data_IF_152635935382
#
_entry.id   IF_152635935382
#
_cell.length_a   1.000
_cell.length_b   1.000
_cell.length_c   1.000
_cell.angle_alpha   90.00
_cell.angle_beta   90.00
_cell.angle_gamma   90.00
#
_symmetry.space_group_name_H-M   'P 1'
#
loop_
_entity.id
_entity.type
_entity.pdbx_description
1 polymer ?
#
# COMPACT_ATOMS: atom_id res chain seq x y z
N UNK A 1 -1.29 -6.95 -11.60
CA UNK A 1 -1.44 -6.01 -12.94
C UNK A 1 -0.48 -4.45 -12.28
N UNK A 2 -1.04 -4.20 -11.20
CA UNK A 2 -0.91 -2.95 -10.59
C UNK A 2 0.61 -2.37 -10.76
N UNK A 3 1.43 -3.19 -9.89
CA UNK A 3 2.78 -3.43 -9.48
C UNK A 3 3.63 -3.55 -10.87
N UNK A 4 3.32 -4.37 -11.42
CA UNK A 4 4.00 -5.00 -12.60
C UNK A 4 4.04 -3.43 -13.92
N UNK A 5 2.91 -2.77 -14.35
CA UNK A 5 2.42 -1.53 -14.77
C UNK A 5 3.48 -0.62 -14.51
N UNK A 6 3.31 -0.35 -12.84
CA UNK A 6 4.53 0.85 -12.33
C UNK A 6 5.46 0.60 -12.26
N UNK A 7 6.21 -0.77 -12.90
CA UNK A 7 7.89 -1.06 -12.88
C UNK A 7 7.60 -0.45 -14.28
N UNK A 8 7.16 -0.71 -15.39
CA UNK A 8 7.12 -0.32 -16.51
C UNK A 8 7.31 1.18 -16.61
N UNK A 9 6.24 2.14 -16.22
CA UNK A 9 6.45 3.43 -15.58
C UNK A 9 7.90 4.04 -15.35
N UNK A 10 8.36 3.34 -13.89
CA UNK A 10 9.41 3.33 -13.35
C UNK A 10 10.57 3.49 -14.51
N UNK A 11 10.75 2.37 -15.50
CA UNK A 11 11.80 1.77 -16.05
C UNK A 11 12.01 3.18 -17.25
N UNK A 12 10.90 3.64 -17.40
CA UNK A 12 10.68 4.43 -18.58
C UNK A 12 11.21 5.54 -18.39
N UNK A 13 11.07 6.44 -17.35
CA UNK A 13 11.19 7.81 -16.62
C UNK A 13 12.38 7.51 -15.61
N UNK A 14 12.97 7.04 -15.32
CA UNK A 14 14.46 6.61 -14.62
C UNK A 14 14.90 5.04 -14.40
N UNK A 15 15.73 4.37 -15.33
CA UNK A 15 16.25 3.27 -15.97
C UNK A 15 16.97 2.86 -14.36
N UNK A 16 17.60 3.68 -14.00
CA UNK A 16 18.69 3.49 -12.96
C UNK A 16 18.26 3.95 -11.34
N UNK A 17 16.58 3.87 -11.29
CA UNK A 17 16.51 4.01 -9.98
C UNK A 17 16.32 2.92 -9.21
N UNK A 18 17.42 3.00 -8.34
CA UNK A 18 17.66 2.12 -6.66
C UNK A 18 16.64 1.20 -6.30
N UNK A 19 15.54 1.99 -6.39
CA UNK A 19 14.55 1.17 -5.35
C UNK A 19 13.15 0.60 -6.14
N UNK A 20 13.61 0.65 -7.20
CA UNK A 20 13.12 -0.28 -8.38
C UNK A 20 12.12 -1.55 -7.57
N UNK A 21 13.57 -2.60 -7.82
CA UNK A 21 13.06 -3.36 -7.19
C UNK A 21 12.47 -3.79 -5.89
N UNK A 22 12.87 -3.03 -4.91
CA UNK A 22 12.04 -2.67 -3.50
C UNK A 22 10.48 -2.70 -4.03
N UNK A 23 10.37 -1.45 -4.38
CA UNK A 23 8.96 -0.83 -4.85
C UNK A 23 7.92 -2.47 -5.49
N UNK A 24 8.52 -2.95 -6.24
CA UNK A 24 8.09 -4.21 -7.13
C UNK A 24 7.89 -5.33 -5.96
N UNK A 25 9.11 -5.91 -5.65
CA UNK A 25 8.81 -6.73 -3.96
C UNK A 25 8.11 -6.58 -3.42
N UNK A 26 8.36 -5.39 -2.70
CA UNK A 26 7.04 -5.06 -1.19
C UNK A 26 5.66 -5.06 -1.90
N UNK A 27 5.57 -4.72 -3.47
CA UNK A 27 3.85 -4.29 -3.85
C UNK A 27 3.53 -5.77 -4.06
N UNK A 28 4.48 -6.69 -5.06
CA UNK A 28 3.89 -7.85 -5.29
C UNK A 28 3.56 -8.77 -4.27
N UNK A 29 4.59 -8.94 -3.33
CA UNK A 29 4.19 -9.61 -2.19
C UNK A 29 3.56 -9.02 -1.16
N UNK A 30 3.04 -8.02 -1.42
CA UNK A 30 1.64 -7.68 -0.70
C UNK A 30 0.35 -8.11 -1.43
N UNK A 31 0.41 -7.69 -2.58
CA UNK A 31 -0.89 -8.69 -3.65
C UNK A 31 -0.91 -9.91 -3.39
N UNK A 32 0.09 -10.85 -3.32
CA UNK A 32 0.16 -12.07 -2.82
C UNK A 32 -0.13 -12.55 -1.48
N UNK A 33 0.16 -11.39 -0.51
CA UNK A 33 -0.46 -11.78 1.10
C UNK A 33 -1.92 -11.37 1.15
N UNK A 34 -2.26 -10.47 0.10
CA UNK A 34 -3.97 -9.93 0.25
C UNK A 34 -4.32 -11.17 -0.15
N UNK A 35 -3.94 -11.88 -1.79
CA UNK A 35 -4.87 -13.03 -1.97
C UNK A 35 -5.01 -14.20 -0.87
N UNK A 36 -3.77 -14.51 -0.22
CA UNK A 36 -3.75 -15.75 0.61
C UNK A 36 -4.42 -15.18 2.31
N UNK A 37 -4.49 -13.90 2.58
CA UNK A 37 -5.50 -13.55 3.43
C UNK A 37 -6.43 -13.51 2.97
N UNK A 38 -7.33 -13.36 1.69
CA UNK A 38 -8.60 -13.41 1.62
C UNK A 38 -9.19 -14.92 0.66
N UNK A 39 -8.68 -16.28 0.82
CA UNK A 39 -8.39 -17.16 0.66
C UNK A 39 -8.56 -17.47 1.79
N UNK A 40 -7.86 -17.76 3.06
CA UNK A 40 -8.19 -18.46 4.22
C UNK A 40 -9.01 -17.35 4.90
N UNK A 41 -9.48 -16.16 4.87
CA UNK A 41 -10.73 -15.63 5.25
C UNK A 41 -11.96 -16.62 5.60
N UNK A 42 -12.71 -17.12 4.19
CA UNK A 42 -13.51 -17.91 4.24
C UNK A 42 -13.61 -19.52 4.66
N UNK A 43 -12.50 -19.93 5.09
CA UNK A 43 -11.90 -20.90 5.67
C UNK A 43 -12.10 -21.04 7.20
N UNK A 44 -13.21 -21.45 7.88
CA UNK A 44 -13.22 -21.90 9.23
C UNK A 44 -12.65 -22.81 9.94
N UNK A 45 -11.34 -22.63 10.40
CA UNK A 45 -10.62 -23.76 11.12
C UNK A 45 -10.50 -22.93 12.99
N UNK A 46 -11.43 -23.85 13.40
CA UNK A 46 -11.14 -23.59 15.17
C UNK A 46 -9.93 -23.87 15.78
N UNK A 47 -8.63 -23.53 15.06
CA UNK A 47 -7.87 -23.61 15.71
C UNK A 47 -7.14 -22.53 16.12
N UNK A 48 -6.23 -21.96 17.35
CA UNK A 48 -5.48 -20.97 17.68
C UNK A 48 -4.32 -20.50 16.44
N UNK A 49 -3.41 -21.50 16.10
CA UNK A 49 -2.20 -21.63 15.25
C UNK A 49 -2.64 -21.05 13.99
N UNK A 50 -4.38 -21.92 13.75
CA UNK A 50 -4.61 -20.94 12.26
C UNK A 50 -5.03 -19.25 12.50
N UNK A 51 -5.76 -18.79 13.98
CA UNK A 51 -5.94 -17.70 13.70
C UNK A 51 -4.72 -16.44 13.99
N UNK A 52 -3.23 -17.19 14.98
CA UNK A 52 -2.00 -16.69 14.65
C UNK A 52 -1.85 -16.00 13.22
N UNK A 53 -1.33 -17.83 12.56
CA UNK A 53 -1.16 -17.27 10.97
C UNK A 53 -2.26 -16.29 9.75
N UNK A 54 -3.30 -16.03 10.35
CA UNK A 54 -4.29 -14.86 9.55
C UNK A 54 -3.72 -13.82 9.98
N UNK A 55 -3.83 -13.46 11.05
CA UNK A 55 -3.20 -12.23 11.88
C UNK A 55 -1.76 -11.94 11.04
N UNK A 56 -0.70 -12.61 11.32
CA UNK A 56 0.65 -12.65 10.45
C UNK A 56 0.21 -12.14 9.09
N UNK A 57 0.15 -13.05 8.46
CA UNK A 57 -0.77 -12.77 7.15
C UNK A 57 -1.23 -11.43 7.01
N UNK A 58 -2.23 -10.55 7.35
CA UNK A 58 -3.04 -9.46 7.40
C UNK A 58 -1.82 -8.48 7.84
N UNK A 59 -1.20 -8.27 8.68
CA UNK A 59 0.00 -7.53 9.06
C UNK A 59 0.96 -7.52 8.31
N UNK A 60 1.27 -8.71 7.58
CA UNK A 60 2.36 -8.98 6.81
C UNK A 60 2.10 -7.92 5.53
N UNK A 61 0.87 -8.12 5.21
CA UNK A 61 -0.05 -7.33 4.14
C UNK A 61 0.34 -5.61 3.77
N UNK A 62 -0.42 -5.18 5.84
CA UNK A 62 -0.66 -4.04 5.86
C UNK A 62 0.74 -3.10 5.66
N UNK A 63 2.22 -4.16 6.27
CA UNK A 63 3.25 -3.56 6.33
C UNK A 63 4.13 -3.37 5.07
N UNK A 64 3.94 -4.49 3.72
CA UNK A 64 4.73 -4.29 2.79
C UNK A 64 3.82 -3.24 1.79
N UNK A 65 2.49 -3.16 1.91
CA UNK A 65 1.84 -2.27 0.75
C UNK A 65 2.25 -0.89 0.96
N UNK A 66 1.91 -0.53 2.48
CA UNK A 66 2.83 0.64 3.14
C UNK A 66 3.79 0.43 2.51
N UNK A 67 4.93 0.15 3.02
CA UNK A 67 6.23 0.51 2.29
C UNK A 67 6.55 0.57 0.87
N UNK A 68 5.70 -0.27 -0.15
CA UNK A 68 6.16 -0.10 -1.55
C UNK A 68 5.15 1.24 -2.06
N UNK A 69 4.30 1.79 -1.26
CA UNK A 69 3.73 3.20 -1.52
C UNK A 69 4.39 4.10 -0.90
N UNK A 70 4.97 4.02 -0.17
CA UNK A 70 5.89 4.99 0.31
C UNK A 70 6.52 5.27 -0.84
N UNK A 71 8.06 4.10 -1.03
CA UNK A 71 8.66 4.08 -1.89
C UNK A 71 8.24 4.58 -3.60
N UNK A 72 6.56 4.37 -3.58
CA UNK A 72 6.29 4.96 -5.42
C UNK A 72 6.02 6.22 -4.88
N UNK A 73 5.60 6.94 -3.80
CA UNK A 73 5.49 7.91 -4.14
C UNK A 73 7.08 8.75 -3.54
N UNK A 74 7.66 8.53 -3.35
CA UNK A 74 9.68 8.89 -3.41
C UNK A 74 10.00 9.10 -4.15
N UNK A 75 9.41 7.99 -5.26
CA UNK A 75 9.74 7.80 -6.79
C UNK A 75 8.99 9.08 -7.29
N UNK A 76 7.81 9.21 -7.44
CA UNK A 76 6.92 10.35 -8.03
C UNK A 76 7.23 12.13 -7.59
N UNK A 77 7.86 11.81 -6.24
CA UNK A 77 8.45 13.30 -5.71
C UNK A 77 10.03 13.71 -6.74
N UNK A 78 10.50 12.60 -6.74
CA UNK A 78 12.34 12.88 -7.84
C UNK A 78 12.11 13.42 -8.96
N UNK A 79 10.82 12.71 -10.01
CA UNK A 79 10.84 13.27 -11.41
C UNK A 79 9.49 13.83 -11.19
N UNK A 80 9.11 14.76 -10.00
CA UNK A 80 7.99 15.48 -10.59
C UNK A 80 8.18 16.44 -11.34
N UNK A 81 8.86 16.88 -11.83
CA UNK A 81 9.66 18.35 -12.69
C UNK A 81 9.43 17.17 -14.28
N UNK A 82 9.49 16.05 -14.42
CA UNK A 82 9.56 15.36 -15.74
C UNK A 82 7.77 15.21 -15.64
N UNK A 83 7.25 15.11 -14.75
CA UNK A 83 5.61 14.35 -14.67
C UNK A 83 4.80 15.64 -15.17
N UNK A 84 5.21 16.76 -14.57
CA UNK A 84 4.22 18.06 -14.63
C UNK A 84 2.96 17.90 -15.47
N UNK A 85 3.28 17.73 -16.60
CA UNK A 85 2.33 18.14 -17.81
C UNK A 85 1.75 16.73 -17.59
N UNK A 86 1.83 15.75 -17.34
CA UNK A 86 0.64 14.21 -17.10
C UNK A 86 -0.17 14.26 -15.86
N UNK A 87 0.74 14.91 -14.83
CA UNK A 87 -0.12 14.94 -13.72
C UNK A 87 -0.20 15.79 -13.02
N UNK A 88 -1.59 15.58 -12.41
CA UNK A 88 -1.93 16.89 -11.65
C UNK A 88 -1.03 16.71 -9.99
N UNK A 89 -0.26 17.47 -10.15
CA UNK A 89 0.31 17.21 -8.64
C UNK A 89 -0.40 17.42 -6.99
N UNK A 90 -1.72 18.21 -7.06
CA UNK A 90 -2.32 18.29 -5.81
C UNK A 90 -2.87 17.10 -5.78
N UNK A 91 -3.30 15.70 -6.88
CA UNK A 91 -3.46 14.38 -6.67
C UNK A 91 -2.19 13.81 -5.38
N UNK A 92 -1.04 14.39 -5.76
CA UNK A 92 0.13 13.79 -5.98
C UNK A 92 0.84 14.10 -4.13
N UNK A 93 -0.01 15.11 -3.68
CA UNK A 93 0.10 16.03 -2.45
C UNK A 93 -0.52 14.93 -1.45
N UNK A 94 -1.89 15.09 -2.16
CA UNK A 94 -2.97 13.94 -1.36
C UNK A 94 -2.44 12.61 -1.18
N UNK A 95 -1.94 12.17 -2.10
CA UNK A 95 -1.68 10.87 -2.23
C UNK A 95 -0.39 10.90 -0.58
N UNK A 96 0.65 11.62 -0.80
CA UNK A 96 1.41 12.02 0.51
C UNK A 96 0.62 11.86 1.69
N UNK A 97 0.05 12.84 2.03
CA UNK A 97 -0.85 13.26 3.08
C UNK A 97 -1.62 11.61 3.88
N UNK A 98 -2.01 11.03 2.45
CA UNK A 98 -2.84 9.68 3.18
C UNK A 98 -1.82 8.72 3.13
N UNK A 99 -0.65 8.16 2.80
CA UNK A 99 0.20 7.46 3.22
C UNK A 99 0.83 7.70 4.15
N UNK A 100 1.47 8.85 4.90
CA UNK A 100 2.35 9.51 5.75
C UNK A 100 1.08 9.25 7.12
N UNK A 101 0.03 9.67 6.93
CA UNK A 101 -1.26 9.42 7.78
C UNK A 101 -1.38 8.33 8.46
N UNK A 102 -1.68 6.76 7.27
CA UNK A 102 -1.83 5.87 7.44
C UNK A 102 -0.92 4.91 8.21
N UNK A 103 0.84 5.34 7.56
CA UNK A 103 2.05 4.95 8.65
C UNK A 103 1.66 5.22 9.95
N UNK A 104 1.43 6.48 10.13
CA UNK A 104 1.76 7.48 11.63
C UNK A 104 0.66 6.49 12.46
N UNK A 105 -0.59 6.71 12.11
CA UNK A 105 -1.90 5.21 12.52
C UNK A 105 -0.89 4.33 13.09
N UNK A 106 -0.93 3.38 11.99
CA UNK A 106 -0.49 1.93 11.75
C UNK A 106 0.86 1.80 13.12
N UNK A 107 2.03 3.10 13.03
CA UNK A 107 2.89 2.79 14.36
C UNK A 107 2.41 3.46 15.86
N UNK A 108 0.82 4.15 15.72
CA UNK A 108 0.83 4.27 17.12
C UNK A 108 0.20 3.24 17.52
N UNK A 109 -0.72 2.54 16.78
CA UNK A 109 -1.91 1.16 17.05
C UNK A 109 -0.63 -0.40 17.12
N UNK A 110 0.47 -0.57 16.38
CA UNK A 110 0.71 -1.63 16.01
C UNK A 110 1.11 -2.41 17.78
N UNK A 111 1.82 -1.56 18.89
CA UNK A 111 2.04 -2.09 20.02
C UNK A 111 0.64 -2.46 20.88
N UNK A 112 -0.45 -2.04 20.51
CA UNK A 112 -1.65 -2.19 21.22
C UNK A 112 -2.09 -3.37 20.55
N UNK A 113 -1.70 -4.21 19.31
CA UNK A 113 -2.49 -5.27 18.99
C UNK A 113 -2.43 -6.43 19.67
N UNK A 114 -0.91 -6.98 20.50
CA UNK A 114 -1.46 -7.98 21.17
C UNK A 114 -2.20 -7.84 22.36
N UNK A 115 -2.63 -6.98 22.89
CA UNK A 115 -3.45 -6.94 24.14
C UNK A 115 -5.26 -6.95 23.62
N UNK A 116 -5.83 -7.84 24.21
CA UNK A 116 -7.14 -8.25 23.85
C UNK A 116 -7.96 -7.09 24.42
N UNK A 117 -7.78 -6.31 25.17
CA UNK A 117 -9.00 -5.51 25.53
C UNK A 117 -8.94 -4.37 24.24
N UNK A 118 -7.74 -4.14 23.26
CA UNK A 118 -7.84 -3.49 22.29
C UNK A 118 -8.15 -4.44 21.10
N UNK A 119 -9.03 -5.15 20.83
CA UNK A 119 -9.43 -5.40 19.76
C UNK A 119 -10.39 -5.08 19.05
N UNK A 120 -11.02 -3.90 19.45
CA UNK A 120 -12.02 -2.63 18.40
C UNK A 120 -10.19 -1.90 18.01
N UNK A 121 -9.35 -1.53 18.46
CA UNK A 121 -8.50 -1.02 17.73
C UNK A 121 -8.10 -1.80 16.73
N UNK A 122 -7.72 -2.45 17.27
CA UNK A 122 -7.44 -3.63 15.34
C UNK A 122 -7.89 -3.87 14.38
N UNK A 123 -9.78 -4.15 14.36
CA UNK A 123 -10.37 -3.94 13.47
C UNK A 123 -10.69 -2.95 13.08
N UNK A 124 -10.23 -1.45 14.13
CA UNK A 124 -10.18 -0.48 13.26
C UNK A 124 -9.52 0.04 12.23
N UNK A 125 -8.31 -0.41 13.01
CA UNK A 125 -6.77 -0.36 11.88
C UNK A 125 -6.63 -0.99 10.41
N UNK A 126 -7.50 -2.56 10.69
CA UNK A 126 -7.40 -3.00 9.62
C UNK A 126 -8.32 -2.73 8.58
N UNK A 127 -9.73 -2.02 8.75
CA UNK A 127 -10.24 -1.23 7.88
C UNK A 127 -9.78 -0.04 7.59
N UNK A 128 -9.20 0.73 7.83
CA UNK A 128 -8.73 1.95 7.88
C UNK A 128 -7.69 2.05 7.18
N UNK A 129 -6.46 1.02 7.20
CA UNK A 129 -5.92 0.67 6.29
C UNK A 129 -6.37 0.12 4.57
N UNK A 130 -7.05 -0.59 4.76
CA UNK A 130 -7.62 -1.61 3.65
C UNK A 130 -8.76 -0.31 2.62
N UNK A 131 -9.51 1.02 3.17
CA UNK A 131 -10.31 2.14 2.98
C UNK A 131 -9.13 2.53 2.07
N UNK A 132 -7.70 2.92 2.98
CA UNK A 132 -6.79 3.90 2.72
C UNK A 132 -6.12 3.37 1.55
N UNK A 133 -5.85 2.37 0.93
CA UNK A 133 -5.36 1.23 0.45
C UNK A 133 -6.19 1.24 -1.44
N UNK A 134 -7.55 0.82 -1.16
CA UNK A 134 -8.76 2.02 -2.06
C UNK A 134 -8.41 2.69 -2.65
N UNK A 135 -8.11 3.85 -1.48
CA UNK A 135 -8.28 5.66 -1.62
C UNK A 135 -6.75 5.93 -2.34
N UNK A 136 -5.85 4.89 -2.22
CA UNK A 136 -4.29 5.00 -2.97
C UNK A 136 -4.26 5.20 -4.57
N UNK A 137 -5.23 3.74 -4.83
CA UNK A 137 -5.21 3.17 -5.83
C UNK A 137 -6.24 3.99 -6.70
N UNK A 138 -7.02 4.58 -6.33
CA UNK A 138 -8.24 5.81 -7.16
C UNK A 138 -7.33 6.66 -7.37
N UNK A 139 -6.81 7.36 -6.69
CA UNK A 139 -6.18 8.85 -6.42
C UNK A 139 -5.10 8.60 -7.69
N UNK A 140 -4.29 7.10 -7.80
CA UNK A 140 -3.22 7.27 -8.96
C UNK A 140 -3.80 7.02 -9.94
N UNK A 141 -5.11 6.96 -9.97
CA UNK A 141 -5.64 6.57 -11.48
C UNK A 141 -6.69 8.74 -11.43
N UNK A 142 -7.05 8.78 -10.85
CA UNK A 142 -7.41 10.36 -11.10
C UNK A 142 -6.14 11.35 -10.89
N UNK A 143 -4.53 10.75 -10.74
CA UNK A 143 -3.65 11.40 -10.61
C UNK A 143 -3.11 11.97 -11.94
N UNK A 144 -3.45 11.32 -13.15
CA UNK A 144 -3.05 11.34 -14.43
C UNK A 144 -4.09 11.93 -15.48
N UNK A 145 -3.44 12.85 -16.55
CA UNK A 145 -4.14 14.12 -16.82
C UNK A 145 -4.83 13.56 -18.01
N UNK A 146 -5.72 13.72 -18.69
CA UNK A 146 -6.64 13.12 -19.84
C UNK A 146 -5.23 13.80 -21.15
N UNK A 147 -4.96 13.11 -21.72
CA UNK A 147 -4.42 13.68 -22.96
C UNK A 147 -5.91 14.00 -23.98
N UNK A 148 -6.52 14.69 -23.67
CA UNK A 148 -7.41 15.60 -25.04
C UNK A 148 -6.54 15.04 -26.28
N UNK A 149 -6.45 13.97 -26.69
CA UNK A 149 -6.35 13.32 -28.47
C UNK A 149 -7.91 13.92 -28.94
#
# INVERSE_FOLDING_TARGET
>A
RYWLNTKNIIEHFNKDYSHTKKIIFFGVSSAILLTLHSIFLGIKFDNDLYKLFRRIVMLSFIIFELIAQAYLIKFFYEIKNDLEDFINISYLEIKRILITTLIVVSIIILPFLPFDNFKFLKHALEWNVFLGVIIFYLLTHLMWKRTNS
#
